data_IF_415197317051
#
_entry.id   IF_415197317051
#
_cell.length_a   1.000
_cell.length_b   1.000
_cell.length_c   1.000
_cell.angle_alpha   90.00
_cell.angle_beta   90.00
_cell.angle_gamma   90.00
#
_symmetry.space_group_name_H-M   'P 1'
#
loop_
_entity.id
_entity.type
_entity.pdbx_description
1 polymer ?
#
# COMPACT_ATOMS: atom_id res chain seq x y z
N UNK A 1 43.67 13.07 28.93
CA UNK A 1 43.24 13.27 27.68
C UNK A 1 42.36 11.99 27.25
N UNK A 2 41.01 12.92 27.06
CA UNK A 2 39.68 11.95 27.24
C UNK A 2 39.21 11.40 25.39
N UNK A 3 39.49 10.19 24.93
CA UNK A 3 38.97 10.01 24.08
C UNK A 3 37.68 10.07 23.23
N UNK A 4 37.39 10.86 23.23
CA UNK A 4 36.15 10.90 22.67
C UNK A 4 35.56 10.07 21.83
N UNK A 5 35.25 9.37 22.47
CA UNK A 5 34.31 8.15 21.70
C UNK A 5 33.16 8.42 20.34
N UNK A 6 34.04 8.78 18.88
CA UNK A 6 33.05 8.97 18.21
C UNK A 6 31.74 8.36 17.63
N UNK A 7 30.93 8.53 18.01
CA UNK A 7 29.47 7.68 18.40
C UNK A 7 29.52 7.05 16.68
N UNK A 8 29.55 5.79 16.40
CA UNK A 8 29.45 5.80 14.79
C UNK A 8 27.95 5.78 14.63
N UNK A 9 27.54 6.88 13.40
CA UNK A 9 26.37 6.74 12.34
C UNK A 9 25.74 5.33 12.87
N UNK A 10 24.69 4.85 13.60
CA UNK A 10 23.36 4.30 13.37
C UNK A 10 22.33 4.14 12.88
N UNK A 11 21.23 3.18 12.24
CA UNK A 11 19.79 3.21 12.14
C UNK A 11 19.07 1.47 11.83
N UNK A 12 18.66 1.71 12.16
CA UNK A 12 17.28 0.72 12.53
C UNK A 12 16.20 0.45 11.58
N UNK A 13 16.69 -0.06 10.35
CA UNK A 13 15.37 -0.86 9.79
C UNK A 13 14.64 -1.24 9.84
N UNK A 14 13.33 -1.14 9.05
CA UNK A 14 12.21 -2.10 9.66
C UNK A 14 11.58 -2.57 8.43
N UNK A 15 11.35 -4.30 8.63
CA UNK A 15 11.01 -4.85 7.46
C UNK A 15 9.57 -6.37 7.96
N UNK A 16 8.70 -6.43 7.48
CA UNK A 16 7.71 -7.09 8.09
C UNK A 16 7.11 -8.18 6.90
N UNK A 17 7.27 -9.50 6.96
CA UNK A 17 6.66 -10.29 6.65
C UNK A 17 7.98 -10.70 5.42
N UNK A 18 8.86 -10.15 4.96
CA UNK A 18 10.20 -10.41 4.71
C UNK A 18 10.84 -11.87 4.93
N UNK A 19 11.52 -12.28 4.01
CA UNK A 19 12.02 -13.67 4.48
C UNK A 19 13.91 -13.40 4.85
N UNK A 20 13.65 -13.61 6.16
CA UNK A 20 14.87 -13.52 7.27
C UNK A 20 16.70 -13.74 6.55
N UNK A 21 16.63 -14.99 5.57
CA UNK A 21 17.62 -15.30 4.86
C UNK A 21 17.83 -14.51 3.86
N UNK A 22 17.17 -13.86 3.22
CA UNK A 22 17.09 -12.79 1.78
C UNK A 22 17.28 -11.95 2.43
N UNK A 23 16.97 -11.36 3.95
CA UNK A 23 17.43 -10.03 4.00
C UNK A 23 18.82 -10.18 4.54
N UNK A 24 19.29 -11.25 5.19
CA UNK A 24 20.36 -11.53 5.51
C UNK A 24 21.66 -10.98 4.78
N UNK A 25 21.46 -11.80 3.35
CA UNK A 25 21.88 -12.33 2.01
C UNK A 25 21.89 -10.83 1.58
N UNK A 26 21.08 -10.09 1.21
CA UNK A 26 21.52 -8.63 1.02
C UNK A 26 22.14 -7.80 1.89
N UNK A 27 21.87 -7.80 3.27
CA UNK A 27 22.83 -7.35 4.14
C UNK A 27 23.95 -7.35 3.77
N UNK A 28 24.75 -8.91 3.64
CA UNK A 28 25.43 -9.33 3.57
C UNK A 28 26.80 -8.57 2.24
N UNK A 29 25.92 -8.45 1.50
CA UNK A 29 25.95 -8.66 -0.03
C UNK A 29 26.75 -7.04 -0.30
N UNK A 30 26.66 -6.04 1.08
CA UNK A 30 26.97 -4.47 0.75
C UNK A 30 28.21 -4.52 0.44
N UNK A 31 28.67 -3.68 -0.93
CA UNK A 31 30.00 -3.22 -0.75
C UNK A 31 30.96 -2.68 0.12
N UNK A 32 32.31 -3.68 0.49
CA UNK A 32 32.88 -2.74 1.54
C UNK A 32 33.50 -2.02 1.72
N UNK A 33 33.29 -0.95 0.11
CA UNK A 33 33.47 0.68 0.07
C UNK A 33 32.36 1.89 0.99
N UNK A 34 31.29 0.81 1.13
CA UNK A 34 30.49 1.80 1.47
C UNK A 34 30.62 2.17 3.45
N UNK A 35 31.56 0.89 3.72
CA UNK A 35 32.06 0.61 5.39
C UNK A 35 30.79 0.37 6.01
N UNK A 36 29.67 -0.53 6.00
CA UNK A 36 28.40 -1.17 6.86
C UNK A 36 29.13 -1.98 7.33
N UNK A 37 28.20 -2.06 8.65
CA UNK A 37 28.04 -3.67 9.30
C UNK A 37 26.68 -3.80 9.38
N UNK A 38 26.00 -5.05 9.60
CA UNK A 38 24.67 -5.33 9.32
C UNK A 38 24.33 -5.98 10.41
N UNK A 39 23.18 -6.15 11.47
CA UNK A 39 22.80 -7.18 11.97
C UNK A 39 21.45 -7.50 11.77
N UNK A 40 20.98 -8.40 11.49
CA UNK A 40 19.18 -8.73 11.58
C UNK A 40 18.85 -9.84 12.59
N UNK A 41 18.06 -9.24 12.87
CA UNK A 41 17.14 -9.77 14.73
C UNK A 41 15.76 -10.13 13.58
N UNK A 42 15.02 -10.93 13.57
CA UNK A 42 13.57 -11.44 13.46
C UNK A 42 12.79 -12.30 14.84
N UNK A 43 11.39 -11.35 14.27
CA UNK A 43 10.66 -12.34 15.89
C UNK A 43 9.18 -11.95 14.95
N UNK A 44 8.32 -12.92 15.18
CA UNK A 44 7.27 -12.77 15.20
C UNK A 44 6.53 -12.46 13.51
N UNK A 45 7.30 -12.26 12.45
CA UNK A 45 7.34 -11.86 11.34
C UNK A 45 7.99 -10.55 11.27
N UNK A 46 8.38 -9.67 12.07
CA UNK A 46 8.86 -8.39 11.85
C UNK A 46 10.69 -8.52 11.76
N UNK A 47 11.43 -8.01 10.81
CA UNK A 47 12.72 -8.02 10.54
C UNK A 47 13.78 -6.73 11.18
N UNK A 48 14.40 -6.81 11.83
CA UNK A 48 14.64 -5.32 12.31
C UNK A 48 16.62 -5.48 11.91
N UNK A 49 16.79 -4.73 11.14
CA UNK A 49 18.14 -4.86 10.05
C UNK A 49 18.74 -3.20 10.96
N UNK A 50 19.91 -3.87 11.93
CA UNK A 50 20.64 -2.64 13.02
C UNK A 50 21.46 -2.74 11.56
N UNK A 51 21.99 -1.08 11.14
CA UNK A 51 23.06 -0.87 10.72
C UNK A 51 23.58 0.44 10.95
N UNK A 52 25.30 -0.34 11.13
CA UNK A 52 25.91 0.77 11.61
C UNK A 52 27.33 1.14 10.29
N UNK A 53 27.85 2.61 10.32
CA UNK A 53 28.42 3.16 9.15
C UNK A 53 29.71 3.77 9.89
N UNK A 54 30.92 3.45 9.04
CA UNK A 54 31.78 4.43 9.19
C UNK A 54 31.57 6.44 8.66
N UNK A 55 30.68 6.20 7.97
CA UNK A 55 30.02 7.61 7.43
C UNK A 55 28.82 7.94 7.12
N UNK A 56 27.80 8.42 7.83
CA UNK A 56 26.48 8.96 7.27
C UNK A 56 26.09 8.17 6.08
N UNK A 57 26.88 8.38 4.56
CA UNK A 57 26.42 8.42 3.39
C UNK A 57 26.79 6.86 3.19
N UNK A 58 27.21 5.84 3.77
CA UNK A 58 26.86 4.51 4.21
C UNK A 58 25.73 4.47 4.35
N UNK A 59 25.24 4.63 5.26
CA UNK A 59 23.73 4.41 5.86
C UNK A 59 22.53 4.60 5.13
N UNK A 60 22.71 5.47 4.27
CA UNK A 60 21.76 6.63 3.20
C UNK A 60 21.94 4.95 2.03
N UNK A 61 22.99 4.69 1.47
CA UNK A 61 23.43 3.71 0.73
C UNK A 61 23.11 2.50 0.99
N UNK A 62 22.85 2.25 2.39
CA UNK A 62 22.21 0.57 2.68
C UNK A 62 21.27 0.99 2.76
N UNK A 63 20.61 1.47 3.32
CA UNK A 63 19.33 2.10 3.44
C UNK A 63 18.25 1.66 2.24
N UNK A 64 19.20 2.45 1.13
CA UNK A 64 18.45 2.44 -0.37
C UNK A 64 18.08 1.46 -0.82
N UNK A 65 19.45 0.38 -0.89
CA UNK A 65 19.76 -0.97 -1.33
C UNK A 65 18.86 -2.12 -0.29
N UNK A 66 18.64 -2.03 0.82
CA UNK A 66 17.74 -2.80 1.31
C UNK A 66 16.15 -2.43 1.06
N UNK A 67 15.62 -0.95 0.60
CA UNK A 67 14.22 -0.44 0.64
C UNK A 67 14.06 -0.84 -1.19
N UNK A 68 15.37 -1.25 -1.87
CA UNK A 68 15.09 -1.39 -3.66
C UNK A 68 14.94 -3.07 -3.30
N UNK A 69 15.53 -3.73 -2.59
CA UNK A 69 15.22 -5.60 -2.54
C UNK A 69 13.95 -5.85 -1.87
N UNK A 70 13.28 -5.09 -0.76
CA UNK A 70 12.33 -4.79 -0.27
C UNK A 70 11.48 -4.23 0.16
N UNK A 71 10.77 -3.82 -0.99
CA UNK A 71 9.70 -2.63 -1.08
C UNK A 71 8.47 -2.80 -0.74
N UNK A 72 7.75 -3.81 -0.51
CA UNK A 72 6.68 -4.18 0.25
C UNK A 72 7.08 -4.36 1.53
N UNK A 73 7.91 -5.30 2.10
CA UNK A 73 8.44 -5.42 3.51
C UNK A 73 8.77 -4.50 4.09
N UNK A 74 9.60 -3.41 3.69
CA UNK A 74 9.77 -2.41 4.11
C UNK A 74 8.80 -1.48 4.87
N UNK A 75 9.29 -0.83 5.72
CA UNK A 75 7.74 -0.31 6.50
C UNK A 75 8.12 1.23 7.12
N UNK A 76 9.50 0.80 7.61
CA UNK A 76 10.01 2.09 9.01
C UNK A 76 11.40 2.09 9.42
N UNK A 77 11.81 3.20 10.14
CA UNK A 77 13.07 3.19 10.59
C UNK A 77 13.21 3.65 11.78
N UNK A 78 14.06 3.19 12.67
CA UNK A 78 14.05 3.66 14.10
C UNK A 78 13.02 3.38 14.91
N UNK A 79 12.69 3.30 16.07
CA UNK A 79 11.52 3.40 16.57
C UNK A 79 10.05 2.92 16.04
N UNK A 80 9.58 3.48 15.14
CA UNK A 80 8.80 3.70 14.41
C UNK A 80 7.84 2.12 14.24
N UNK A 81 6.81 2.32 15.30
CA UNK A 81 6.23 0.58 15.19
C UNK A 81 5.31 0.53 13.66
N UNK A 82 4.82 -0.93 13.18
CA UNK A 82 4.34 -1.21 12.05
C UNK A 82 2.71 -0.44 12.12
N UNK A 83 1.80 -0.09 13.17
CA UNK A 83 0.96 0.18 13.72
C UNK A 83 0.95 1.71 13.05
N UNK A 84 2.35 2.43 13.66
CA UNK A 84 2.28 4.08 13.22
C UNK A 84 2.34 4.15 11.60
N UNK A 85 3.04 3.07 11.03
CA UNK A 85 3.42 3.20 9.85
C UNK A 85 1.92 2.97 8.74
N UNK A 86 1.04 1.85 9.65
CA UNK A 86 -0.24 1.72 8.57
C UNK A 86 -0.99 3.20 9.36
N UNK A 87 -0.96 3.75 10.13
CA UNK A 87 -1.74 5.21 10.46
C UNK A 87 -1.43 5.97 9.40
N UNK A 88 0.11 6.47 9.33
CA UNK A 88 0.83 6.94 8.32
C UNK A 88 -0.19 6.84 6.90
N UNK A 89 0.71 5.63 6.22
CA UNK A 89 -0.70 5.14 5.13
C UNK A 89 -0.90 5.10 4.78
N UNK A 90 -2.16 4.89 5.70
CA UNK A 90 -3.57 4.91 5.79
C UNK A 90 -4.30 7.09 4.95
N UNK A 91 -3.78 7.25 6.22
CA UNK A 91 -3.61 9.02 6.45
C UNK A 91 -3.56 9.18 4.45
N UNK A 92 -2.31 9.60 4.31
CA UNK A 92 -1.26 9.70 2.89
C UNK A 92 -1.97 9.08 2.06
N UNK A 93 -2.71 8.35 2.03
CA UNK A 93 -3.72 7.39 0.89
C UNK A 93 -5.10 7.88 0.71
N UNK A 94 -5.64 8.50 1.95
CA UNK A 94 -7.17 8.76 2.32
C UNK A 94 -8.09 7.39 2.25
N UNK A 95 -7.16 6.29 3.23
CA UNK A 95 -7.93 5.19 3.39
C UNK A 95 -8.47 4.94 4.83
N UNK A 96 -9.70 4.74 5.06
CA UNK A 96 -10.48 3.93 5.72
C UNK A 96 -10.75 2.89 6.43
N UNK A 97 -10.12 2.12 7.69
CA UNK A 97 -10.03 0.70 7.59
C UNK A 97 -11.65 0.52 8.69
N UNK A 98 -11.88 -0.50 8.81
CA UNK A 98 -13.24 -1.12 9.16
C UNK A 98 -12.99 -2.61 9.93
N UNK A 99 -13.36 -3.00 11.01
CA UNK A 99 -13.28 -4.20 11.15
C UNK A 99 -14.97 -4.99 11.36
N UNK A 100 -14.92 -6.31 10.71
CA UNK A 100 -16.63 -6.82 10.41
C UNK A 100 -16.81 -7.57 11.76
N UNK A 101 -15.90 -8.17 12.15
CA UNK A 101 -16.08 -8.99 13.64
C UNK A 101 -15.40 -8.03 14.94
N UNK A 102 -15.61 -8.95 16.19
CA UNK A 102 -15.11 -8.51 17.25
C UNK A 102 -13.90 -8.85 17.51
N UNK A 103 -13.35 -9.96 16.66
CA UNK A 103 -12.00 -10.54 17.04
C UNK A 103 -10.81 -9.25 16.44
N UNK A 104 -11.10 -9.60 14.54
CA UNK A 104 -10.62 -8.46 13.99
C UNK A 104 -10.42 -6.79 14.84
N UNK A 105 -11.79 -6.15 15.26
CA UNK A 105 -11.67 -5.40 16.00
C UNK A 105 -10.73 -5.24 17.02
N UNK A 106 -10.81 -6.06 18.28
CA UNK A 106 -9.70 -6.17 19.00
C UNK A 106 -8.32 -6.12 18.86
N UNK A 107 -7.99 -7.34 18.05
CA UNK A 107 -6.89 -6.92 17.29
C UNK A 107 -5.91 -5.62 16.51
N UNK A 108 -6.97 -5.20 16.15
CA UNK A 108 -6.91 -3.35 15.60
C UNK A 108 -6.90 -2.20 16.79
N UNK A 109 -7.81 -2.65 17.34
CA UNK A 109 -8.05 -1.27 17.86
C UNK A 109 -7.36 -1.17 19.44
N UNK A 110 -6.79 -2.29 19.89
CA UNK A 110 -5.51 -2.50 20.71
C UNK A 110 -4.17 -2.06 20.68
N UNK A 111 -3.61 -1.66 19.45
CA UNK A 111 -2.88 -1.33 18.84
C UNK A 111 -2.71 -0.16 17.83
N UNK A 112 -3.62 0.40 17.56
CA UNK A 112 -4.03 1.57 17.00
C UNK A 112 -4.65 2.87 18.22
N UNK A 113 -5.41 2.46 19.11
CA UNK A 113 -6.09 3.32 20.07
C UNK A 113 -4.80 4.34 20.57
N UNK A 114 -4.41 4.60 21.07
CA UNK A 114 -2.88 5.52 21.81
C UNK A 114 -2.05 6.17 20.39
N UNK A 115 -2.80 5.79 18.81
CA UNK A 115 -1.91 6.37 18.14
C UNK A 115 -2.16 7.81 17.45
N UNK A 116 -2.00 9.19 17.77
CA UNK A 116 -2.11 10.11 16.90
C UNK A 116 -2.55 9.38 15.48
N UNK A 117 -3.73 10.15 14.96
CA UNK A 117 -4.43 10.19 13.51
C UNK A 117 -5.48 8.84 13.47
N UNK A 118 -5.27 7.93 14.56
CA UNK A 118 -6.12 6.73 14.58
C UNK A 118 -7.59 6.62 13.96
N UNK A 119 -7.90 7.43 14.66
CA UNK A 119 -9.21 8.05 14.58
C UNK A 119 -9.71 8.28 12.93
N UNK A 120 -8.76 8.89 12.21
CA UNK A 120 -8.73 9.27 10.78
C UNK A 120 -8.82 8.00 10.12
N UNK A 121 -8.53 7.00 10.39
CA UNK A 121 -7.88 5.97 9.48
C UNK A 121 -8.74 5.03 10.02
N UNK A 122 -9.28 5.00 11.18
CA UNK A 122 -9.89 3.42 11.58
C UNK A 122 -11.28 3.68 12.22
N UNK A 123 -12.32 3.43 11.70
CA UNK A 123 -13.65 3.27 12.88
C UNK A 123 -13.77 2.99 13.90
N UNK A 124 -13.50 2.95 14.84
CA UNK A 124 -13.81 2.56 16.29
C UNK A 124 -15.17 2.39 16.64
N UNK A 125 -15.74 3.00 16.16
CA UNK A 125 -18.00 3.27 16.17
C UNK A 125 -18.21 1.97 15.40
N UNK A 126 -18.00 1.88 14.03
CA UNK A 126 -19.20 0.65 13.62
C UNK A 126 -18.33 -0.79 13.92
N UNK A 127 -17.24 -0.95 14.86
CA UNK A 127 -17.39 -2.60 14.94
C UNK A 127 -18.62 -2.98 15.80
N UNK A 128 -19.22 -4.15 15.57
CA UNK A 128 -20.25 -5.04 15.66
C UNK A 128 -20.57 -4.69 17.24
N UNK A 129 -19.72 -4.30 18.07
CA UNK A 129 -19.83 -4.22 19.66
C UNK A 129 -19.58 -2.59 20.12
N UNK A 130 -19.27 -2.02 19.33
CA UNK A 130 -19.34 -0.12 19.25
C UNK A 130 -20.57 0.28 19.28
N UNK A 131 -21.15 0.11 17.61
CA UNK A 131 -22.51 0.65 17.67
C UNK A 131 -23.50 -0.74 17.23
N UNK A 132 -24.63 -0.86 18.06
CA UNK A 132 -25.76 -1.69 17.93
C UNK A 132 -26.01 -1.57 16.84
N UNK A 133 -26.47 -0.31 16.14
CA UNK A 133 -27.12 0.23 15.01
C UNK A 133 -26.55 -0.06 13.60
N UNK A 134 -24.92 -0.01 13.73
CA UNK A 134 -24.10 -0.44 12.35
C UNK A 134 -23.77 -1.93 12.62
N UNK A 135 -23.97 -2.43 13.67
CA UNK A 135 -24.30 -4.28 13.57
C UNK A 135 -24.69 -4.20 12.84
N UNK A 136 -26.02 -4.08 13.64
CA UNK A 136 -27.33 -4.53 13.17
C UNK A 136 -27.94 -4.50 11.41
N UNK A 137 -27.18 -3.73 10.68
CA UNK A 137 -26.87 -2.99 9.72
C UNK A 137 -26.50 -4.08 8.83
N UNK A 138 -24.80 -3.82 9.52
CA UNK A 138 -23.78 -4.95 8.94
C UNK A 138 -24.62 -6.60 8.85
N UNK A 139 -25.16 -7.06 10.28
CA UNK A 139 -25.08 -8.56 10.27
C UNK A 139 -26.76 -8.85 8.95
N UNK A 140 -27.73 -7.72 8.74
CA UNK A 140 -28.72 -8.06 7.84
C UNK A 140 -28.43 -8.26 6.25
N UNK A 141 -27.32 -7.09 6.44
CA UNK A 141 -27.03 -7.17 4.95
C UNK A 141 -26.10 -7.79 4.54
N UNK A 142 -25.05 -8.82 5.80
CA UNK A 142 -24.14 -9.95 5.22
C UNK A 142 -25.39 -11.00 4.75
N UNK A 143 -26.40 -11.46 5.82
CA UNK A 143 -27.08 -12.36 5.79
C UNK A 143 -27.92 -12.76 4.61
N UNK A 144 -28.30 -11.14 3.64
CA UNK A 144 -28.16 -11.12 2.59
C UNK A 144 -27.85 -11.05 1.17
N UNK A 145 -26.65 -11.42 1.25
CA UNK A 145 -25.11 -11.66 0.38
C UNK A 145 -24.54 -12.39 0.81
N UNK A 146 -24.95 -13.38 2.07
CA UNK A 146 -23.95 -14.91 1.84
C UNK A 146 -24.53 -15.24 1.05
N UNK A 147 -22.94 -16.23 0.17
CA UNK A 147 -22.88 -17.05 -0.94
C UNK A 147 -22.94 -18.58 -0.85
N UNK A 148 -23.30 -18.75 0.56
CA UNK A 148 -23.18 -20.46 0.73
C UNK A 148 -23.41 -20.09 2.87
N UNK A 149 -23.60 -21.82 3.08
CA UNK A 149 -23.76 -21.42 4.99
C UNK A 149 -22.26 -22.01 5.45
N UNK A 150 -20.95 -22.11 4.81
CA UNK A 150 -19.56 -22.39 5.57
C UNK A 150 -19.08 -20.90 5.71
N UNK A 151 -18.73 -21.16 7.09
CA UNK A 151 -17.95 -19.95 8.29
C UNK A 151 -17.15 -18.88 7.22
N UNK A 152 -16.23 -19.39 6.10
CA UNK A 152 -15.37 -18.35 5.26
C UNK A 152 -16.68 -17.73 4.32
N UNK A 153 -17.73 -18.20 3.93
CA UNK A 153 -18.80 -17.47 3.15
C UNK A 153 -19.45 -16.53 3.49
N UNK A 154 -19.94 -16.91 5.13
CA UNK A 154 -20.83 -15.77 6.01
C UNK A 154 -19.33 -14.59 6.82
N UNK A 155 -18.02 -14.90 6.63
CA UNK A 155 -16.98 -14.41 6.98
C UNK A 155 -16.59 -13.27 5.77
N UNK A 156 -16.94 -13.53 4.62
CA UNK A 156 -16.77 -12.84 3.43
C UNK A 156 -17.85 -12.08 3.35
N UNK A 157 -18.85 -12.45 3.76
CA UNK A 157 -20.33 -11.35 3.47
C UNK A 157 -20.76 -10.55 4.46
N UNK A 158 -19.77 -10.59 5.81
CA UNK A 158 -19.68 -9.17 6.96
C UNK A 158 -18.30 -8.57 7.00
N UNK A 159 -17.54 -9.08 5.76
CA UNK A 159 -16.61 -8.11 5.54
C UNK A 159 -17.05 -7.27 4.30
N UNK A 160 -17.89 -7.62 3.33
CA UNK A 160 -18.60 -6.61 2.05
C UNK A 160 -19.64 -6.08 2.70
N UNK A 161 -20.30 -6.23 3.61
CA UNK A 161 -21.60 -5.24 4.24
C UNK A 161 -21.23 -4.44 5.01
N UNK A 162 -19.84 -4.22 6.26
CA UNK A 162 -18.76 -3.53 6.88
C UNK A 162 -18.76 -2.69 6.20
N UNK A 163 -18.14 -2.97 4.82
CA UNK A 163 -17.38 -1.75 3.98
C UNK A 163 -18.39 -0.79 3.77
N UNK A 164 -19.66 -1.38 3.56
CA UNK A 164 -20.70 -0.41 2.75
C UNK A 164 -21.92 -0.25 3.44
N UNK A 165 -21.74 -0.13 4.95
CA UNK A 165 -22.59 0.46 6.06
C UNK A 165 -21.62 1.50 6.22
N UNK A 166 -20.40 1.73 6.40
CA UNK A 166 -19.75 2.39 7.11
C UNK A 166 -18.73 3.07 5.89
N UNK A 167 -18.89 2.65 4.45
CA UNK A 167 -18.64 3.47 3.73
C UNK A 167 -16.64 3.40 3.49
N UNK A 168 -16.02 2.38 4.46
CA UNK A 168 -14.71 2.06 4.39
C UNK A 168 -13.94 1.40 3.05
N UNK A 169 -12.64 1.97 2.58
CA UNK A 169 -12.11 0.98 1.96
C UNK A 169 -11.64 0.07 1.61
N UNK A 170 -11.35 -0.38 2.62
CA UNK A 170 -11.15 -1.80 3.38
C UNK A 170 -11.50 -2.27 4.78
N UNK A 171 -12.07 -3.43 4.57
CA UNK A 171 -12.75 -3.99 5.80
C UNK A 171 -11.85 -5.53 6.29
N UNK A 172 -11.58 -5.30 7.74
CA UNK A 172 -10.93 -6.73 8.41
C UNK A 172 -12.00 -7.65 8.84
N UNK A 173 -12.11 -8.98 8.77
CA UNK A 173 -12.19 -9.91 9.67
C UNK A 173 -11.41 -11.35 10.05
N UNK A 174 -11.72 -11.63 11.00
CA UNK A 174 -10.65 -12.76 11.51
C UNK A 174 -11.95 -13.97 11.46
N UNK A 175 -11.54 -15.40 10.98
CA UNK A 175 -11.94 -16.69 11.34
C UNK A 175 -11.12 -17.67 12.32
N UNK A 176 -11.16 -18.08 13.10
CA UNK A 176 -10.82 -19.03 13.93
C UNK A 176 -10.89 -20.08 13.00
N UNK A 177 -9.74 -21.31 13.46
CA UNK A 177 -9.43 -22.21 12.73
C UNK A 177 -8.95 -23.10 13.66
N UNK A 178 -9.01 -23.22 14.73
CA UNK A 178 -8.48 -24.12 15.67
C UNK A 178 -7.21 -23.69 15.94
N UNK A 179 -5.81 -23.78 16.22
CA UNK A 179 -4.67 -23.05 16.58
C UNK A 179 -4.44 -22.07 15.56
N UNK A 180 -4.72 -21.91 14.98
CA UNK A 180 -4.57 -20.67 13.71
C UNK A 180 -5.94 -19.72 13.08
N UNK A 181 -5.37 -19.28 12.99
CA UNK A 181 -6.46 -17.68 12.77
C UNK A 181 -6.77 -17.22 10.61
N UNK A 182 -7.64 -17.67 9.90
CA UNK A 182 -7.80 -16.64 8.76
C UNK A 182 -7.86 -15.60 8.96
N UNK A 183 -6.96 -15.04 8.63
CA UNK A 183 -7.59 -13.07 8.55
C UNK A 183 -7.77 -12.97 7.23
N UNK A 184 -8.87 -11.91 6.97
CA UNK A 184 -9.48 -11.60 5.76
C UNK A 184 -9.20 -10.17 5.81
N UNK A 185 -9.20 -9.58 4.67
CA UNK A 185 -8.72 -8.28 4.57
C UNK A 185 -9.52 -7.96 3.29
N UNK A 186 -10.91 -7.20 3.40
CA UNK A 186 -11.59 -7.04 2.15
C UNK A 186 -11.56 -5.57 1.31
N UNK A 187 -11.60 -5.29 0.07
CA UNK A 187 -11.34 -4.55 -1.06
C UNK A 187 -12.65 -4.12 -1.22
N UNK A 188 -12.85 -2.69 -2.29
CA UNK A 188 -14.40 -2.93 -2.88
C UNK A 188 -14.17 -4.24 -4.61
N UNK A 189 -13.12 -4.98 -4.33
CA UNK A 189 -13.02 -5.43 -5.85
C UNK A 189 -12.92 -6.98 -5.38
N UNK A 190 -12.47 -7.41 -4.14
CA UNK A 190 -11.78 -8.49 -3.60
C UNK A 190 -11.68 -8.72 -2.48
N UNK A 191 -11.04 -9.87 -1.23
CA UNK A 191 -10.41 -10.29 -0.27
C UNK A 191 -9.47 -10.64 -0.56
N UNK A 192 -8.21 -10.37 0.04
CA UNK A 192 -6.96 -11.23 0.44
C UNK A 192 -6.98 -12.08 1.38
N UNK A 193 -6.84 -13.44 1.68
CA UNK A 193 -6.94 -14.14 2.66
C UNK A 193 -5.53 -14.89 3.48
N UNK A 194 -5.25 -14.59 4.72
CA UNK A 194 -3.96 -15.89 5.07
C UNK A 194 -4.21 -16.13 6.21
N UNK A 195 -3.52 -17.45 6.34
CA UNK A 195 -3.60 -18.57 7.54
C UNK A 195 -2.32 -17.68 8.26
N UNK A 196 -2.67 -17.68 9.84
CA UNK A 196 -1.61 -17.55 10.73
C UNK A 196 -1.97 -18.11 11.34
N UNK A 197 -0.61 -18.62 12.69
CA UNK A 197 -1.07 -19.56 13.73
C UNK A 197 -0.60 -18.44 14.34
N UNK A 198 -1.63 -18.76 15.82
CA UNK A 198 -2.15 -17.62 17.38
C UNK A 198 -0.73 -17.02 17.42
N UNK A 199 0.53 -18.00 17.65
CA UNK A 199 1.64 -17.43 17.98
C UNK A 199 2.30 -16.72 17.15
N UNK A 200 1.93 -16.54 16.05
CA UNK A 200 2.53 -15.64 14.78
C UNK A 200 2.35 -14.32 14.91
N UNK A 201 1.68 -13.94 15.63
CA UNK A 201 0.48 -12.74 15.75
C UNK A 201 0.29 -11.98 15.32
N UNK A 202 -1.24 -12.22 14.81
CA UNK A 202 -2.20 -12.50 13.82
C UNK A 202 -2.55 -10.90 13.42
N UNK A 203 -2.55 -10.46 14.45
CA UNK A 203 -2.62 -8.53 14.67
C UNK A 203 -1.89 -7.93 14.02
N UNK A 204 -0.20 -8.14 14.07
CA UNK A 204 0.32 -7.84 13.26
C UNK A 204 0.27 -8.15 11.59
N UNK A 205 -0.05 -9.18 11.31
CA UNK A 205 -0.18 -9.49 10.21
C UNK A 205 -1.28 -8.87 9.56
N UNK A 206 -2.43 -8.51 10.38
CA UNK A 206 -3.40 -8.28 9.64
C UNK A 206 -3.42 -6.36 9.49
N UNK A 207 -2.53 -5.60 10.08
CA UNK A 207 -1.85 -4.36 10.00
C UNK A 207 -1.41 -4.82 9.04
N UNK A 208 -0.27 -5.27 8.41
CA UNK A 208 0.83 -5.13 7.35
C UNK A 208 0.14 -5.76 6.42
N UNK A 209 -0.96 -6.65 6.07
CA UNK A 209 -1.91 -6.57 5.04
C UNK A 209 -2.44 -5.51 4.75
N UNK A 210 -3.28 -4.43 5.86
CA UNK A 210 -3.94 -2.85 5.63
C UNK A 210 -3.18 -2.19 5.04
N UNK A 211 -1.64 -2.14 5.75
CA UNK A 211 -0.67 -1.59 5.22
C UNK A 211 -0.27 -1.27 3.80
N UNK A 212 -0.20 -2.39 3.18
CA UNK A 212 -0.16 -3.10 1.92
C UNK A 212 -0.96 -3.14 1.22
N UNK A 213 -2.38 -2.89 1.35
CA UNK A 213 -3.50 -2.57 0.75
C UNK A 213 -4.16 -1.10 0.37
N UNK A 214 -3.21 -0.29 1.26
CA UNK A 214 -3.31 0.73 1.23
C UNK A 214 -2.70 1.73 0.22
N UNK A 215 -1.21 1.43 0.42
CA UNK A 215 -0.48 2.07 -0.67
C UNK A 215 -0.11 0.76 -1.93
N UNK A 216 -1.43 0.05 -2.04
CA UNK A 216 -1.43 -0.85 -3.42
C UNK A 216 0.12 -1.45 -3.61
N UNK A 217 0.94 -2.31 -2.54
CA UNK A 217 1.90 -2.89 -2.61
C UNK A 217 1.43 -3.88 -2.49
N UNK A 218 2.40 -5.08 -3.03
CA UNK A 218 1.88 -6.36 -2.95
C UNK A 218 1.90 -6.88 -1.92
N UNK A 219 1.17 -7.96 -1.22
CA UNK A 219 0.51 -8.42 -0.28
C UNK A 219 1.63 -9.83 -0.04
N UNK A 220 1.92 -9.88 1.08
CA UNK A 220 3.10 -11.12 1.84
C UNK A 220 2.77 -12.53 1.11
N UNK A 221 3.86 -13.44 1.00
CA UNK A 221 3.70 -14.94 0.60
C UNK A 221 2.84 -15.58 1.32
N UNK A 222 2.15 -16.14 0.21
CA UNK A 222 1.22 -16.90 1.16
C UNK A 222 -0.15 -16.75 1.57
N UNK A 223 -0.64 -14.96 1.11
CA UNK A 223 -1.70 -14.31 0.85
C UNK A 223 -2.54 -14.60 -0.47
N UNK A 224 -3.49 -14.90 -0.58
CA UNK A 224 -4.61 -15.62 -1.40
C UNK A 224 -5.18 -14.25 -2.00
N UNK A 225 -5.86 -14.43 -2.99
CA UNK A 225 -6.71 -13.24 -3.57
C UNK A 225 -8.17 -13.78 -4.42
N UNK A 226 -9.08 -13.47 -3.12
CA UNK A 226 -10.66 -14.14 -3.96
C UNK A 226 -11.68 -13.05 -4.50
N UNK A 227 -11.59 -12.73 -5.72
CA UNK A 227 -12.64 -11.90 -5.84
C UNK A 227 -13.85 -11.87 -6.14
N UNK A 228 -14.89 -10.78 -5.14
CA UNK A 228 -16.11 -10.77 -5.12
C UNK A 228 -17.42 -11.00 -6.06
N UNK A 229 -16.96 -11.72 -7.31
CA UNK A 229 -17.40 -11.67 -8.42
C UNK A 229 -19.03 -12.96 -8.17
N UNK A 230 -20.14 -12.20 -8.49
CA UNK A 230 -21.36 -12.50 -8.36
C UNK A 230 -22.20 -13.77 -8.40
N UNK A 231 -22.61 -14.57 -7.31
CA UNK A 231 -23.55 -15.48 -7.74
C UNK A 231 -22.97 -17.19 -8.70
N UNK A 232 -22.06 -16.96 -9.25
CA UNK A 232 -21.68 -18.08 -9.82
C UNK A 232 -20.36 -18.71 -9.00
N UNK A 233 -20.13 -19.81 -8.94
CA UNK A 233 -18.96 -20.61 -8.62
C UNK A 233 -17.61 -20.56 -9.66
N UNK A 234 -16.77 -19.47 -10.08
CA UNK A 234 -15.73 -19.95 -10.96
C UNK A 234 -14.67 -20.17 -9.54
N UNK A 235 -14.40 -21.18 -9.34
CA UNK A 235 -13.23 -21.88 -8.31
C UNK A 235 -12.20 -21.10 -9.01
N UNK A 236 -11.72 -20.03 -9.00
CA UNK A 236 -10.24 -19.56 -9.26
C UNK A 236 -9.23 -20.72 -9.35
N UNK A 237 -8.83 -21.31 -10.29
CA UNK A 237 -7.68 -22.19 -10.60
C UNK A 237 -6.86 -22.11 -9.75
N UNK A 238 -6.26 -22.53 -8.83
CA UNK A 238 -5.09 -22.60 -7.66
C UNK A 238 -3.78 -22.30 -8.69
N UNK A 239 -3.26 -21.43 -8.82
CA UNK A 239 -2.35 -21.00 -9.39
C UNK A 239 -1.59 -22.00 -8.76
N UNK A 240 -0.87 -23.04 -9.26
CA UNK A 240 0.08 -23.65 -8.44
C UNK A 240 1.68 -22.49 -8.09
N UNK A 241 2.13 -22.67 -7.57
CA UNK A 241 3.42 -22.16 -7.62
C UNK A 241 4.31 -22.28 -8.78
N UNK A 242 4.63 -21.67 -9.69
CA UNK A 242 5.41 -21.59 -10.86
C UNK A 242 6.27 -21.59 -10.20
N UNK A 243 7.23 -23.53 -10.80
CA UNK A 243 8.63 -24.09 -10.34
C UNK A 243 9.43 -22.70 -10.73
N UNK A 244 10.22 -22.56 -10.03
CA UNK A 244 11.78 -21.34 -10.17
C UNK A 244 12.26 -21.69 -11.71
N UNK A 245 11.37 -21.34 -12.53
CA UNK A 245 12.38 -20.90 -13.70
C UNK A 245 13.01 -19.79 -13.59
N UNK A 246 14.26 -19.59 -13.71
CA UNK A 246 14.84 -18.08 -13.78
C UNK A 246 14.45 -17.65 -14.71
N UNK A 247 13.82 -16.17 -14.49
CA UNK A 247 12.92 -15.17 -15.13
C UNK A 247 14.03 -14.87 -16.69
N UNK A 248 13.10 -14.95 -17.82
CA UNK A 248 13.65 -14.33 -18.86
C UNK A 248 14.16 -13.29 -18.66
N UNK A 249 15.37 -12.66 -19.43
CA UNK A 249 15.22 -10.79 -19.27
C UNK A 249 14.47 -10.18 -19.44
N UNK A 250 13.99 -9.19 -19.26
CA UNK A 250 13.08 -8.06 -18.96
C UNK A 250 12.68 -7.86 -20.82
N UNK A 251 11.89 -8.70 -21.08
CA UNK A 251 11.84 -8.37 -23.13
C UNK A 251 10.73 -7.12 -23.40
N UNK A 252 11.27 -6.51 -24.23
CA UNK A 252 11.05 -5.55 -24.97
C UNK A 252 9.03 -5.16 -25.08
N UNK A 253 8.49 -5.95 -24.65
CA UNK A 253 6.84 -6.05 -24.24
C UNK A 253 6.42 -5.16 -23.27
N UNK A 254 7.21 -4.39 -22.21
CA UNK A 254 6.65 -3.33 -21.28
C UNK A 254 7.05 -1.86 -22.15
N UNK A 255 8.00 -2.40 -22.45
CA UNK A 255 8.26 -0.55 -23.59
C UNK A 255 7.64 -0.65 -24.73
N UNK A 256 6.79 -1.23 -24.92
CA UNK A 256 5.44 -0.96 -25.78
C UNK A 256 4.67 -0.55 -25.52
N UNK A 257 4.44 -1.10 -24.59
CA UNK A 257 3.24 -0.66 -23.36
C UNK A 257 2.68 0.70 -22.71
N UNK A 258 4.29 1.08 -22.41
CA UNK A 258 4.51 2.34 -21.66
C UNK A 258 4.46 3.32 -22.86
N UNK A 259 5.00 2.61 -23.91
CA UNK A 259 5.17 4.01 -25.02
C UNK A 259 3.86 4.55 -25.90
N UNK A 260 2.55 2.97 -26.10
CA UNK A 260 1.36 3.59 -26.86
C UNK A 260 0.72 4.15 -25.55
N UNK A 261 0.69 4.08 -23.84
CA UNK A 261 0.29 5.33 -23.49
C UNK A 261 0.78 6.78 -23.09
N UNK A 262 2.34 6.90 -23.53
CA UNK A 262 2.40 7.93 -23.98
C UNK A 262 1.68 8.93 -25.37
N UNK A 263 2.44 7.97 -26.22
CA UNK A 263 1.63 7.94 -27.92
C UNK A 263 0.55 9.09 -27.40
N UNK A 264 -0.97 8.22 -27.02
CA UNK A 264 -2.39 8.18 -26.49
C UNK A 264 -2.19 9.70 -25.79
N UNK A 265 -1.61 9.75 -24.84
CA UNK A 265 -1.47 11.10 -24.14
C UNK A 265 -0.95 12.54 -25.21
N UNK A 266 0.00 12.23 -25.75
CA UNK A 266 0.22 12.99 -26.83
C UNK A 266 -0.52 13.23 -28.02
N UNK A 267 -1.32 12.17 -28.34
CA UNK A 267 -2.20 12.54 -29.13
C UNK A 267 -3.65 13.37 -28.58
N UNK A 268 -4.35 12.98 -27.63
CA UNK A 268 -5.14 13.98 -26.82
C UNK A 268 -4.72 15.39 -26.33
N UNK A 269 -3.48 15.59 -26.36
CA UNK A 269 -3.02 16.99 -26.41
C UNK A 269 -2.66 17.61 -27.93
N UNK A 270 -2.03 16.91 -28.59
CA UNK A 270 -2.25 17.49 -30.07
C UNK A 270 -3.95 17.76 -30.71
N UNK A 271 -4.75 16.92 -30.15
CA UNK A 271 -6.07 17.07 -30.40
C UNK A 271 -6.68 18.74 -30.03
N UNK A 272 -6.31 18.84 -28.44
CA UNK A 272 -6.79 19.95 -28.02
C UNK A 272 -6.00 21.11 -28.30
N UNK A 273 -4.68 21.31 -28.80
CA UNK A 273 -4.22 22.52 -29.37
C UNK A 273 -4.56 22.52 -30.55
N UNK A 274 -4.98 21.63 -31.34
CA UNK A 274 -5.48 22.13 -32.82
C UNK A 274 -7.63 22.80 -32.49
N UNK A 275 -8.36 22.04 -31.49
CA UNK A 275 -8.95 22.99 -31.15
C UNK A 275 -8.78 24.34 -30.67
N UNK A 276 -8.01 24.60 -29.68
CA UNK A 276 -7.31 26.12 -29.41
C UNK A 276 -7.06 26.82 -30.52
N UNK A 277 -6.56 26.18 -31.40
CA UNK A 277 -5.94 26.94 -32.58
C UNK A 277 -6.85 27.36 -33.75
N UNK A 278 -8.33 26.40 -33.65
CA UNK A 278 -9.32 26.64 -34.60
C UNK A 278 -10.42 27.28 -33.70
N UNK A 279 -9.93 27.76 -32.47
CA UNK A 279 -10.89 28.81 -31.62
C UNK A 279 -10.60 29.99 -31.85
N UNK A 280 -9.04 30.11 -31.10
CA UNK A 280 -8.23 31.16 -31.68
C UNK A 280 -8.35 32.15 -32.77
N UNK A 281 -8.46 30.89 -34.15
CA UNK A 281 -8.50 31.36 -35.77
C UNK A 281 -9.81 32.13 -36.06
N UNK A 282 -10.94 31.60 -35.44
CA UNK A 282 -12.74 31.84 -35.47
C UNK A 282 -12.30 33.40 -34.42
N UNK A 283 -12.45 33.64 -33.30
CA UNK A 283 -12.24 34.45 -32.39
C UNK A 283 -11.08 36.02 -33.28
N UNK A 284 -10.38 35.19 -33.84
CA UNK A 284 -9.39 36.62 -34.87
C UNK A 284 -10.14 36.68 -36.16
N UNK A 285 -10.80 36.34 -36.65
CA UNK A 285 -11.02 36.34 -37.85
C UNK A 285 -10.28 36.15 -38.70
N UNK A 286 -9.47 35.29 -38.82
CA UNK A 286 -8.46 34.33 -39.40
C UNK A 286 -6.80 35.21 -39.33
N UNK A 287 -6.93 36.56 -38.49
CA UNK A 287 -5.73 37.29 -38.61
C UNK A 287 -5.09 36.85 -37.41
N UNK A 288 -3.81 36.19 -37.16
CA UNK A 288 -3.08 35.88 -36.16
C UNK A 288 -2.45 36.72 -35.03
N UNK A 289 -1.93 38.21 -35.56
CA UNK A 289 -1.36 38.98 -35.60
C UNK A 289 -2.46 39.54 -34.28
N UNK A 290 -3.48 39.77 -34.24
CA UNK A 290 -4.33 40.08 -32.78
C UNK A 290 -4.95 39.23 -31.62
N UNK A 291 -4.01 37.99 -31.56
CA UNK A 291 -4.31 37.14 -30.76
C UNK A 291 -3.31 37.45 -29.33
N UNK A 292 -2.38 38.19 -29.58
CA UNK A 292 -2.01 38.94 -28.19
C UNK A 292 -2.86 39.88 -27.73
N UNK A 293 -3.51 40.86 -28.49
CA UNK A 293 -4.93 41.49 -27.48
C UNK A 293 -5.67 40.73 -27.10
N UNK A 294 -6.23 39.70 -27.97
CA UNK A 294 -6.98 38.83 -27.26
C UNK A 294 -7.24 38.28 -25.86
N UNK A 295 -5.83 37.76 -26.10
CA UNK A 295 -5.17 37.04 -24.96
C UNK A 295 -4.80 38.53 -23.40
N UNK A 296 -5.15 39.51 -23.63
CA UNK A 296 -5.12 40.65 -22.65
C UNK A 296 -2.97 40.72 -22.41
N UNK A 297 -2.40 40.09 -23.53
CA UNK A 297 -1.15 40.12 -23.44
C UNK A 297 -0.17 41.31 -23.76
N UNK A 298 0.46 42.39 -23.04
CA UNK A 298 0.93 43.47 -23.02
C UNK A 298 2.18 43.32 -23.45
N UNK A 299 2.94 44.13 -24.56
CA UNK A 299 4.35 44.26 -25.59
C UNK A 299 5.31 44.77 -24.57
N UNK A 300 6.26 44.45 -23.48
CA UNK A 300 7.24 44.96 -23.10
C UNK A 300 8.55 45.68 -23.78
N UNK A 301 8.78 46.64 -23.92
CA UNK A 301 9.50 48.23 -24.33
C UNK A 301 10.66 47.45 -25.08
N UNK A 302 11.32 46.88 -24.33
CA UNK A 302 12.56 46.27 -24.67
C UNK A 302 13.30 45.06 -24.78
N UNK A 303 12.39 44.09 -24.53
CA UNK A 303 12.87 42.35 -24.88
C UNK A 303 11.90 41.62 -25.78
N UNK A 304 10.80 42.56 -26.34
CA UNK A 304 10.21 41.23 -27.95
C UNK A 304 9.43 40.10 -27.04
N UNK A 305 9.36 39.99 -25.96
CA UNK A 305 8.75 38.75 -24.66
C UNK A 305 7.07 39.55 -24.48
N UNK A 306 6.68 38.51 -24.72
CA UNK A 306 5.21 38.65 -23.81
C UNK A 306 4.92 38.37 -22.64
N UNK A 307 3.94 39.38 -22.03
CA UNK A 307 3.74 39.05 -19.98
C UNK A 307 1.99 38.39 -20.52
N UNK A 308 1.79 37.10 -19.75
CA UNK A 308 0.29 37.19 -19.35
C UNK A 308 0.23 37.79 -18.00
#
# INVERSE_FOLDING_TARGET
>A
MSEETKTQPSCVLRLFGADVLAVRQAAGAFPPRWGLSAQCISRGGETLVALRAKKPAGLRKGEGSLRACFPSEFYGKGGEGLAAALVHTMEKHHRLLVCADAQAGALVSQRLKDLPGADKVFDFGAMSYGDPVAAQKIAALAARRQAGEAPLDKALAQVRAAQRVVGAELAAACLPQGESTVLLLGSRKGCWMRTVRQEDNPGLWLLDMARRAAAGLQQAEGTRWQTYRGGRRHCAKVMEPASMTPAPPAGKGQARRRARRIWRVLAVLAAAAVILLAAAWQLTGGNLSMLPRVLGLQRLPHTGAWLV
#
